data_IF_110335744187
#
_entry.id   IF_110335744187
#
_cell.length_a   1.000
_cell.length_b   1.000
_cell.length_c   1.000
_cell.angle_alpha   90.00
_cell.angle_beta   90.00
_cell.angle_gamma   90.00
#
_symmetry.space_group_name_H-M   'P 1'
#
loop_
_entity.id
_entity.type
_entity.pdbx_description
1 polymer ?
#
# COMPACT_ATOMS: atom_id res chain seq x y z
N UNK A 1 -51.80 -80.43 46.78
CA UNK A 1 -52.85 -80.50 47.51
C UNK A 1 -53.70 -79.60 48.71
N UNK A 2 -54.37 -78.74 47.62
CA UNK A 2 -55.44 -77.90 48.43
C UNK A 2 -54.81 -77.15 49.32
N UNK A 3 -55.40 -75.33 49.11
CA UNK A 3 -56.26 -74.61 49.09
C UNK A 3 -56.41 -74.62 50.79
N UNK A 4 -57.18 -72.89 51.20
CA UNK A 4 -57.73 -72.04 51.34
C UNK A 4 -57.52 -71.67 52.32
N UNK A 5 -57.20 -70.05 52.61
CA UNK A 5 -58.12 -68.74 52.88
C UNK A 5 -58.55 -67.75 54.20
N UNK A 6 -58.23 -67.05 53.84
CA UNK A 6 -59.64 -66.20 55.14
C UNK A 6 -58.84 -66.24 56.63
N UNK A 7 -59.39 -64.94 57.26
CA UNK A 7 -59.89 -63.19 57.46
C UNK A 7 -60.12 -62.94 58.47
N UNK A 8 -59.88 -61.36 58.36
CA UNK A 8 -60.53 -60.31 59.41
C UNK A 8 -60.33 -60.41 61.15
N UNK A 9 -61.26 -59.45 61.91
CA UNK A 9 -60.94 -57.97 62.22
C UNK A 9 -60.35 -57.10 62.94
N UNK A 10 -60.46 -56.15 63.05
CA UNK A 10 -59.93 -54.71 64.19
C UNK A 10 -61.36 -54.83 65.15
N UNK A 11 -60.63 -54.00 66.39
CA UNK A 11 -62.28 -53.37 67.08
C UNK A 11 -60.83 -52.53 68.00
N UNK A 12 -61.30 -50.96 68.50
CA UNK A 12 -62.39 -49.90 68.89
C UNK A 12 -62.08 -50.41 70.66
N UNK A 13 -62.17 -49.57 71.49
CA UNK A 13 -62.42 -48.02 71.50
C UNK A 13 -62.20 -47.85 73.36
N UNK A 14 -61.98 -46.57 73.67
CA UNK A 14 -62.51 -45.65 74.84
C UNK A 14 -62.04 -45.75 76.45
N UNK A 15 -62.03 -44.77 76.55
CA UNK A 15 -62.05 -44.04 78.39
C UNK A 15 -61.13 -44.66 79.52
N UNK A 16 -60.73 -43.27 80.34
CA UNK A 16 -60.48 -42.70 81.39
C UNK A 16 -60.98 -42.56 83.06
N UNK A 17 -60.51 -42.01 83.75
CA UNK A 17 -59.32 -41.49 84.34
C UNK A 17 -58.55 -41.91 85.69
N UNK A 18 -57.72 -40.78 86.26
CA UNK A 18 -57.64 -40.40 87.41
C UNK A 18 -56.57 -40.61 88.10
N UNK A 19 -55.93 -40.37 89.11
CA UNK A 19 -55.50 -39.55 89.98
C UNK A 19 -53.98 -38.75 90.33
N UNK A 20 -53.92 -37.75 90.88
CA UNK A 20 -52.46 -36.87 91.36
C UNK A 20 -52.25 -37.37 92.72
N UNK A 21 -50.87 -37.73 93.76
CA UNK A 21 -50.37 -36.62 94.82
C UNK A 21 -48.75 -36.72 94.20
N UNK A 22 -48.26 -35.41 94.08
CA UNK A 22 -47.81 -34.77 95.11
C UNK A 22 -46.19 -35.11 95.92
N UNK A 23 -44.83 -34.57 95.72
CA UNK A 23 -44.23 -33.37 96.09
C UNK A 23 -43.79 -34.25 97.46
N UNK A 24 -41.89 -34.02 97.04
CA UNK A 24 -40.95 -33.72 97.94
C UNK A 24 -39.51 -34.65 97.64
N UNK A 25 -38.41 -34.26 96.94
CA UNK A 25 -37.87 -32.59 97.29
C UNK A 25 -36.16 -32.96 97.34
N UNK A 26 -35.13 -31.91 96.05
CA UNK A 26 -33.92 -32.14 96.53
C UNK A 26 -33.25 -32.46 95.47
N UNK A 27 -33.26 -32.76 93.95
CA UNK A 27 -32.29 -32.78 93.22
C UNK A 27 -32.12 -32.07 91.83
N UNK A 28 -32.50 -31.35 91.77
CA UNK A 28 -32.95 -30.69 90.60
C UNK A 28 -32.35 -29.34 90.60
N UNK A 29 -31.53 -28.82 91.57
CA UNK A 29 -30.01 -27.90 91.17
C UNK A 29 -28.98 -28.13 90.52
N UNK A 30 -28.80 -29.28 90.80
CA UNK A 30 -27.21 -30.17 90.05
C UNK A 30 -27.13 -29.81 89.06
N UNK A 31 -28.59 -30.48 87.83
CA UNK A 31 -28.68 -30.34 86.61
C UNK A 31 -28.72 -29.31 85.58
N UNK A 32 -29.28 -27.72 86.14
CA UNK A 32 -29.08 -26.72 85.70
C UNK A 32 -27.73 -26.23 85.11
N UNK A 33 -26.77 -26.41 86.33
CA UNK A 33 -25.38 -25.80 86.11
C UNK A 33 -24.68 -26.64 85.19
N UNK A 34 -24.77 -28.08 85.16
CA UNK A 34 -24.00 -29.20 84.52
C UNK A 34 -24.47 -28.63 82.25
N UNK A 35 -26.00 -28.36 82.45
CA UNK A 35 -26.34 -28.12 81.40
C UNK A 35 -26.26 -26.84 80.87
N UNK A 36 -25.78 -26.03 81.22
CA UNK A 36 -24.60 -24.67 80.84
C UNK A 36 -23.43 -24.67 80.79
N UNK A 37 -22.76 -25.43 81.17
CA UNK A 37 -21.24 -26.26 80.81
C UNK A 37 -20.66 -27.31 79.69
N UNK A 38 -21.97 -27.63 79.89
CA UNK A 38 -22.26 -28.58 78.00
C UNK A 38 -22.14 -27.65 77.10
N UNK A 39 -23.31 -26.33 77.09
CA UNK A 39 -23.41 -25.89 75.65
C UNK A 39 -22.19 -24.83 75.85
N UNK A 40 -21.50 -24.44 76.50
CA UNK A 40 -19.92 -23.32 76.34
C UNK A 40 -19.43 -24.42 76.01
N UNK A 41 -19.07 -25.84 75.90
CA UNK A 41 -17.95 -26.19 75.15
C UNK A 41 -17.97 -26.65 74.27
N UNK A 42 -19.37 -27.04 74.08
CA UNK A 42 -20.00 -27.51 72.70
C UNK A 42 -19.55 -26.38 71.77
N UNK A 43 -19.42 -25.01 72.10
CA UNK A 43 -19.83 -23.68 71.34
C UNK A 43 -18.33 -23.50 71.14
N UNK A 44 -17.41 -23.76 72.22
CA UNK A 44 -16.17 -23.27 71.75
C UNK A 44 -15.29 -24.29 70.66
N UNK A 45 -15.62 -25.45 70.62
CA UNK A 45 -14.91 -26.84 69.64
C UNK A 45 -15.78 -25.91 68.67
N UNK A 46 -17.23 -25.82 68.25
CA UNK A 46 -17.77 -24.71 66.56
C UNK A 46 -16.80 -24.17 66.12
N UNK A 47 -16.17 -22.96 67.47
CA UNK A 47 -15.91 -21.96 67.04
C UNK A 47 -13.91 -22.41 66.26
N UNK A 48 -13.23 -23.38 67.01
CA UNK A 48 -12.31 -23.35 66.66
C UNK A 48 -12.32 -24.51 65.37
N UNK A 49 -13.04 -25.12 64.99
CA UNK A 49 -13.49 -25.84 63.55
C UNK A 49 -13.46 -24.96 62.93
N UNK A 50 -14.48 -24.10 62.60
CA UNK A 50 -14.62 -22.83 61.72
C UNK A 50 -13.69 -22.31 61.34
N UNK A 51 -12.93 -21.93 62.40
CA UNK A 51 -11.59 -20.94 62.34
C UNK A 51 -10.66 -22.03 61.56
N UNK A 52 -10.72 -22.94 61.73
CA UNK A 52 -9.33 -23.66 60.88
C UNK A 52 -9.86 -23.57 59.10
N UNK A 53 -11.26 -23.31 59.08
CA UNK A 53 -11.30 -23.62 57.57
C UNK A 53 -11.40 -21.74 56.47
N UNK A 54 -10.88 -20.84 57.33
CA UNK A 54 -10.60 -19.44 56.63
C UNK A 54 -9.27 -19.22 57.04
N UNK A 55 -8.54 -19.86 56.65
CA UNK A 55 -6.77 -19.58 55.88
C UNK A 55 -7.16 -19.87 54.46
N UNK A 56 -7.28 -18.98 53.42
CA UNK A 56 -6.91 -19.18 51.92
C UNK A 56 -5.70 -18.81 52.06
N UNK A 57 -4.68 -19.42 51.89
CA UNK A 57 -3.46 -18.93 51.36
C UNK A 57 -2.89 -18.47 50.21
N UNK A 58 -3.23 -17.45 49.57
CA UNK A 58 -2.98 -16.93 48.09
C UNK A 58 -2.12 -17.62 47.67
N UNK A 59 -1.74 -18.68 46.97
CA UNK A 59 -0.74 -19.09 46.15
C UNK A 59 -0.60 -17.80 44.94
N UNK A 60 0.43 -17.15 44.76
CA UNK A 60 1.07 -16.27 44.12
C UNK A 60 0.88 -17.45 42.67
N UNK A 61 0.22 -16.97 41.09
CA UNK A 61 -0.06 -17.59 40.13
C UNK A 61 1.50 -17.23 39.87
N UNK A 62 2.73 -18.64 39.92
CA UNK A 62 3.94 -18.33 38.97
C UNK A 62 4.19 -17.49 37.78
N UNK A 63 4.33 -16.47 38.02
CA UNK A 63 4.98 -16.03 37.19
C UNK A 63 5.87 -16.47 36.40
N UNK A 64 6.09 -16.98 34.91
CA UNK A 64 6.38 -17.64 34.03
C UNK A 64 7.89 -16.61 33.56
N UNK A 65 8.85 -16.95 34.21
CA UNK A 65 9.80 -16.03 33.56
C UNK A 65 10.33 -17.03 32.36
N UNK A 66 9.90 -15.65 31.47
CA UNK A 66 10.45 -16.26 29.80
C UNK A 66 11.62 -16.23 29.73
N UNK A 67 12.41 -17.66 29.26
CA UNK A 67 13.56 -17.61 28.99
C UNK A 67 13.84 -16.51 27.77
N UNK A 68 15.24 -15.98 27.90
CA UNK A 68 15.70 -15.55 26.66
C UNK A 68 15.65 -15.99 25.68
N UNK A 69 15.24 -15.24 25.03
CA UNK A 69 15.22 -16.14 23.16
C UNK A 69 16.38 -15.57 22.42
N UNK A 70 17.21 -16.96 22.46
CA UNK A 70 18.07 -16.57 21.99
C UNK A 70 18.57 -16.78 20.12
N UNK A 71 17.43 -16.85 19.55
CA UNK A 71 17.08 -17.25 18.33
C UNK A 71 16.17 -16.98 17.57
N UNK A 72 15.89 -15.66 16.88
CA UNK A 72 14.75 -15.25 16.40
C UNK A 72 15.02 -15.78 14.50
N UNK A 73 13.98 -16.68 14.32
CA UNK A 73 13.91 -17.36 13.07
C UNK A 73 12.58 -16.30 12.45
N UNK A 74 13.02 -15.69 11.50
CA UNK A 74 12.31 -15.32 10.65
C UNK A 74 12.04 -15.18 9.27
N UNK A 75 10.97 -15.89 8.91
CA UNK A 75 10.86 -15.87 7.02
C UNK A 75 10.91 -14.46 6.07
N UNK A 76 11.90 -14.27 5.59
CA UNK A 76 12.07 -13.05 4.23
C UNK A 76 11.54 -13.64 3.23
N UNK A 77 11.57 -12.66 2.24
CA UNK A 77 11.59 -12.95 0.16
C UNK A 77 12.93 -12.08 0.00
N UNK A 78 13.77 -12.55 -0.80
CA UNK A 78 14.37 -11.71 -1.73
C UNK A 78 13.34 -10.86 -2.61
N UNK A 79 14.14 -9.47 -2.67
CA UNK A 79 13.83 -8.13 -3.21
C UNK A 79 14.86 -7.97 -4.42
N UNK A 80 14.57 -7.73 -5.85
CA UNK A 80 15.29 -6.94 -6.30
C UNK A 80 15.94 -5.53 -5.84
N UNK A 81 17.36 -5.51 -5.74
CA UNK A 81 17.75 -3.72 -5.12
C UNK A 81 17.05 -3.17 -6.27
N UNK A 82 16.63 -3.31 -7.54
CA UNK A 82 16.13 -2.20 -8.45
C UNK A 82 14.90 -2.79 -8.67
N UNK A 83 14.22 -1.69 -9.83
CA UNK A 83 12.81 -1.99 -10.42
C UNK A 83 13.36 -2.57 -11.37
N UNK A 84 12.45 -3.85 -12.07
CA UNK A 84 12.10 -4.07 -13.11
C UNK A 84 11.84 -2.92 -14.43
N UNK A 85 12.78 -2.92 -15.30
CA UNK A 85 12.95 -2.28 -16.57
C UNK A 85 12.14 -2.58 -17.75
N UNK A 86 10.98 -2.19 -17.66
CA UNK A 86 10.00 -2.53 -19.41
C UNK A 86 10.92 -1.76 -20.25
N UNK A 87 11.89 -2.28 -21.21
CA UNK A 87 12.06 -1.99 -22.44
C UNK A 87 10.65 -2.04 -23.34
N UNK A 88 10.70 -0.89 -23.76
CA UNK A 88 9.34 -0.40 -24.88
C UNK A 88 9.95 0.97 -26.17
N UNK A 89 9.55 0.80 -27.85
CA UNK A 89 10.16 1.78 -27.68
C UNK A 89 8.43 2.94 -28.11
N UNK A 90 9.31 3.85 -28.03
CA UNK A 90 8.11 5.30 -27.67
C UNK A 90 7.18 5.04 -29.49
N UNK A 91 7.73 4.62 -30.71
CA UNK A 91 6.73 4.59 -31.60
C UNK A 91 6.90 3.19 -31.98
N UNK A 92 6.41 2.00 -31.35
CA UNK A 92 6.31 0.59 -31.59
C UNK A 92 5.23 0.43 -33.05
N UNK A 93 4.53 1.66 -33.59
CA UNK A 93 4.02 1.35 -34.62
C UNK A 93 4.38 0.88 -36.08
N UNK A 94 6.09 1.40 -36.25
CA UNK A 94 6.95 0.81 -37.33
C UNK A 94 8.28 -0.06 -36.86
N UNK A 95 8.51 -0.66 -35.23
CA UNK A 95 9.82 -0.78 -34.97
C UNK A 95 9.63 -2.33 -34.11
N UNK A 96 9.68 -2.91 -35.30
CA UNK A 96 9.92 -4.39 -35.10
C UNK A 96 11.46 -4.45 -34.58
N UNK A 97 11.61 -5.58 -33.68
CA UNK A 97 13.06 -6.17 -33.39
C UNK A 97 13.36 -6.57 -34.35
N UNK A 98 14.97 -6.01 -35.34
CA UNK A 98 14.85 -6.93 -36.57
C UNK A 98 15.84 -7.63 -35.72
N UNK A 99 16.98 -7.81 -35.23
CA UNK A 99 17.95 -8.65 -34.41
C UNK A 99 18.25 -8.47 -32.96
N UNK A 100 18.23 -9.24 -32.10
CA UNK A 100 18.58 -9.42 -30.60
C UNK A 100 19.97 -9.17 -30.45
N UNK A 101 20.62 -8.48 -29.50
CA UNK A 101 22.48 -8.57 -29.72
C UNK A 101 23.08 -9.26 -28.62
N UNK A 102 21.74 -9.63 -27.46
CA UNK A 102 22.02 -10.16 -26.04
C UNK A 102 21.22 -11.26 -26.25
N UNK A 103 21.51 -12.50 -24.91
CA UNK A 103 20.75 -13.40 -24.67
C UNK A 103 20.18 -13.42 -23.82
N UNK A 104 19.18 -13.90 -23.48
CA UNK A 104 18.10 -14.19 -22.22
C UNK A 104 19.04 -14.61 -20.84
N UNK A 105 19.15 -13.98 -19.73
CA UNK A 105 20.44 -13.77 -18.35
C UNK A 105 21.38 -13.17 -18.93
N UNK A 106 21.64 -12.77 -19.43
CA UNK A 106 23.38 -11.20 -19.86
C UNK A 106 22.87 -10.73 -18.75
N UNK A 107 23.82 -9.84 -18.83
CA UNK A 107 24.63 -8.57 -17.75
C UNK A 107 24.35 -7.64 -18.75
N UNK A 108 23.39 -6.94 -18.62
CA UNK A 108 23.49 -5.49 -19.73
C UNK A 108 23.74 -3.94 -18.63
N UNK A 109 24.65 -3.79 -19.37
CA UNK A 109 25.01 -2.05 -18.58
C UNK A 109 24.27 -0.97 -19.27
N UNK A 110 23.99 0.09 -18.55
CA UNK A 110 23.11 1.59 -19.10
C UNK A 110 23.37 1.93 -20.13
N UNK A 111 23.32 2.12 -21.04
CA UNK A 111 23.67 2.76 -22.53
C UNK A 111 23.74 1.54 -23.30
N UNK A 112 23.88 0.64 -23.40
CA UNK A 112 24.56 -0.40 -23.73
C UNK A 112 23.17 -1.05 -25.10
N UNK A 113 24.01 -1.08 -26.40
CA UNK A 113 23.34 -1.74 -27.35
C UNK A 113 22.38 -3.31 -27.19
N UNK A 114 21.24 -3.23 -27.30
CA UNK A 114 20.62 -4.70 -26.95
C UNK A 114 19.88 -4.94 -28.12
N UNK A 115 19.44 -3.91 -28.94
CA UNK A 115 18.96 -5.37 -30.14
C UNK A 115 18.92 -3.96 -31.13
N UNK A 116 18.70 -4.22 -32.73
CA UNK A 116 18.64 -3.79 -33.35
C UNK A 116 17.06 -3.47 -33.98
N UNK A 117 16.29 -2.42 -34.70
CA UNK A 117 14.93 -2.44 -35.47
C UNK A 117 15.03 -2.23 -36.65
N UNK A 118 14.07 -3.03 -37.21
CA UNK A 118 13.44 -2.77 -38.62
C UNK A 118 13.58 -1.52 -39.21
N UNK A 119 14.24 -1.46 -40.07
CA UNK A 119 13.95 -0.09 -40.84
C UNK A 119 14.95 1.16 -40.36
N UNK A 120 16.07 0.46 -39.53
CA UNK A 120 17.84 1.17 -38.96
C UNK A 120 18.29 1.19 -40.44
N UNK A 121 18.39 0.66 -41.88
CA UNK A 121 18.61 0.76 -43.10
C UNK A 121 17.93 1.99 -43.42
N UNK A 122 16.95 1.73 -43.63
CA UNK A 122 15.94 3.36 -44.49
C UNK A 122 16.39 4.30 -43.60
N UNK A 123 16.16 4.41 -42.72
CA UNK A 123 16.42 5.51 -41.66
C UNK A 123 18.10 6.26 -42.07
N UNK A 124 19.17 5.45 -41.87
CA UNK A 124 20.51 5.73 -42.74
C UNK A 124 20.30 6.25 -43.93
N UNK A 125 19.60 5.50 -44.96
CA UNK A 125 19.45 6.57 -46.02
C UNK A 125 18.77 7.95 -46.27
N UNK A 126 17.77 7.33 -45.25
CA UNK A 126 17.18 9.20 -45.15
C UNK A 126 17.69 10.04 -44.81
N UNK A 127 18.70 9.76 -43.54
CA UNK A 127 20.13 10.59 -43.35
C UNK A 127 20.73 10.78 -43.94
N UNK A 128 21.40 10.20 -44.76
CA UNK A 128 22.21 10.34 -45.84
C UNK A 128 21.98 11.17 -46.92
N UNK A 129 20.85 11.44 -47.47
CA UNK A 129 19.75 12.15 -48.42
C UNK A 129 19.75 13.61 -47.53
N UNK A 130 19.19 13.61 -46.79
CA UNK A 130 18.81 15.00 -45.93
C UNK A 130 20.22 15.39 -45.73
N UNK A 131 21.54 15.10 -45.75
CA UNK A 131 22.60 15.48 -45.38
C UNK A 131 22.93 15.94 -46.69
N UNK A 132 23.16 14.87 -47.66
CA UNK A 132 23.32 15.56 -49.08
C UNK A 132 22.44 16.96 -49.41
N UNK A 133 21.02 16.95 -49.67
CA UNK A 133 20.50 18.23 -49.42
C UNK A 133 21.17 19.21 -48.82
N UNK A 134 20.83 19.08 -47.80
CA UNK A 134 21.72 20.38 -46.34
C UNK A 134 23.52 20.74 -47.21
N UNK A 135 24.11 19.96 -47.53
CA UNK A 135 25.62 20.49 -48.14
C UNK A 135 25.01 21.14 -49.71
N UNK A 136 24.57 20.69 -50.70
CA UNK A 136 23.34 21.50 -52.00
C UNK A 136 22.38 22.74 -51.40
N UNK A 137 21.96 23.05 -50.40
CA UNK A 137 21.56 24.18 -50.21
C UNK A 137 22.90 25.04 -49.08
N UNK A 138 23.60 24.64 -48.34
CA UNK A 138 24.85 25.15 -48.12
C UNK A 138 25.89 26.06 -49.05
N UNK A 139 25.91 25.18 -50.37
CA UNK A 139 26.07 25.19 -51.51
C UNK A 139 25.76 26.27 -52.06
N UNK A 140 24.02 26.37 -52.59
CA UNK A 140 23.88 27.81 -53.24
C UNK A 140 23.65 29.03 -51.94
N UNK A 141 23.37 28.87 -50.59
CA UNK A 141 23.58 30.04 -50.21
C UNK A 141 24.89 30.67 -49.90
N UNK A 142 26.16 29.96 -50.11
CA UNK A 142 27.43 30.29 -50.59
C UNK A 142 27.31 30.73 -51.80
N UNK A 143 26.71 30.32 -52.43
CA UNK A 143 27.11 31.13 -54.35
C UNK A 143 26.41 32.30 -54.02
N UNK A 144 25.11 32.50 -53.57
CA UNK A 144 24.54 33.22 -53.35
C UNK A 144 24.95 34.54 -52.65
N UNK A 145 25.60 34.79 -51.65
CA UNK A 145 26.50 34.80 -50.39
C UNK A 145 27.85 35.86 -51.97
N UNK A 146 28.76 34.86 -52.36
CA UNK A 146 29.60 35.52 -53.56
C UNK A 146 29.02 35.53 -54.40
N UNK A 147 28.05 35.56 -54.74
CA UNK A 147 27.12 36.71 -55.85
C UNK A 147 26.36 38.28 -55.66
N UNK A 148 27.13 38.51 -54.53
CA UNK A 148 27.71 39.95 -53.98
C UNK A 148 27.62 40.63 -55.78
N UNK A 149 28.29 39.86 -56.67
CA UNK A 149 28.28 40.26 -58.12
C UNK A 149 27.18 41.13 -58.93
N UNK A 150 26.47 40.39 -57.81
CA UNK A 150 24.46 40.52 -58.53
C UNK A 150 24.44 42.04 -58.18
N UNK A 151 25.11 42.31 -56.83
CA UNK A 151 24.79 44.07 -56.06
C UNK A 151 24.99 44.63 -57.03
N UNK A 152 26.66 44.38 -58.00
CA UNK A 152 26.98 45.01 -58.77
C UNK A 152 26.22 45.78 -60.27
N UNK A 153 25.58 44.62 -60.61
CA UNK A 153 24.61 44.53 -61.57
C UNK A 153 23.54 44.87 -61.06
N UNK A 154 22.89 45.22 -60.06
CA UNK A 154 21.62 45.84 -59.20
C UNK A 154 22.32 47.35 -59.38
N UNK A 155 23.30 48.00 -59.37
CA UNK A 155 23.61 49.16 -58.66
C UNK A 155 23.76 49.56 -60.34
N UNK A 156 24.19 48.87 -61.06
CA UNK A 156 24.69 49.29 -62.55
C UNK A 156 23.34 49.66 -63.27
N UNK A 157 22.19 48.78 -63.06
CA UNK A 157 20.60 48.62 -63.29
C UNK A 157 19.90 50.08 -62.85
N UNK A 158 20.13 50.46 -61.26
CA UNK A 158 19.80 51.42 -60.79
C UNK A 158 20.19 52.77 -61.42
N UNK A 159 21.23 53.07 -61.88
CA UNK A 159 21.83 53.96 -62.59
C UNK A 159 21.07 54.21 -63.69
N UNK A 160 21.36 52.87 -64.60
CA UNK A 160 20.08 53.18 -66.03
C UNK A 160 19.23 53.33 -66.18
N UNK A 161 18.09 53.22 -64.59
CA UNK A 161 17.04 53.17 -64.80
C UNK A 161 16.62 55.22 -64.32
N UNK A 162 17.63 55.51 -63.52
CA UNK A 162 17.56 56.86 -62.79
C UNK A 162 18.05 57.68 -63.78
N UNK A 163 19.08 57.23 -65.12
CA UNK A 163 19.52 58.13 -66.49
C UNK A 163 17.89 58.16 -67.03
N UNK A 164 17.26 56.78 -67.52
CA UNK A 164 16.09 56.81 -68.26
C UNK A 164 14.76 57.56 -67.64
N UNK A 165 14.69 58.01 -66.15
CA UNK A 165 13.39 58.82 -65.64
C UNK A 165 14.37 59.99 -65.81
N UNK A 166 15.28 60.70 -66.03
CA UNK A 166 15.75 61.90 -66.09
C UNK A 166 15.72 62.44 -67.76
N UNK A 167 16.15 61.56 -68.19
CA UNK A 167 15.19 61.72 -70.10
C UNK A 167 13.81 61.99 -70.03
N UNK A 168 13.37 61.24 -69.49
CA UNK A 168 11.70 61.16 -69.57
C UNK A 168 11.16 62.58 -69.18
N UNK A 169 11.67 62.75 -68.44
CA UNK A 169 11.23 64.38 -67.39
C UNK A 169 11.84 65.33 -67.72
N UNK A 170 12.95 65.72 -68.47
CA UNK A 170 13.50 66.65 -69.83
C UNK A 170 12.84 66.20 -71.07
N UNK A 171 12.32 65.35 -71.34
CA UNK A 171 11.32 65.18 -72.56
C UNK A 171 10.40 66.11 -72.49
N UNK A 172 9.44 65.49 -71.09
CA UNK A 172 8.25 65.95 -70.92
C UNK A 172 8.15 67.93 -70.64
N UNK A 173 8.93 68.31 -69.67
CA UNK A 173 9.56 69.65 -69.85
C UNK A 173 9.77 70.61 -71.27
N UNK A 174 10.12 69.73 -71.86
CA UNK A 174 10.72 70.28 -73.44
C UNK A 174 9.62 70.34 -73.94
N UNK A 175 8.89 69.49 -74.00
CA UNK A 175 7.20 69.01 -74.55
C UNK A 175 6.42 70.23 -74.40
N UNK A 176 6.11 70.44 -72.77
CA UNK A 176 5.57 71.62 -71.80
C UNK A 176 5.46 73.06 -72.74
N UNK A 177 7.14 73.07 -72.66
CA UNK A 177 7.51 74.83 -72.74
C UNK A 177 7.39 74.63 -74.43
N UNK A 178 7.21 73.92 -75.62
CA UNK A 178 6.73 74.22 -76.75
C UNK A 178 5.41 74.26 -76.76
N UNK A 179 4.68 73.93 -76.24
CA UNK A 179 3.00 73.88 -76.18
C UNK A 179 2.53 75.08 -75.65
N UNK A 180 3.03 75.94 -74.78
CA UNK A 180 2.71 76.99 -73.89
C UNK A 180 4.17 78.12 -74.96
N UNK A 181 3.66 78.91 -76.08
CA UNK A 181 3.92 80.33 -76.37
C UNK A 181 2.90 81.01 -76.01
N UNK A 182 3.55 81.97 -75.28
CA UNK A 182 3.21 83.10 -75.24
C UNK A 182 1.41 83.60 -75.74
#
# INVERSE_FOLDING_TARGET
MVVTKDNKPANSAFLQPAKIPKQRSGKTLVYSLAGVAFITFLGTIAVDLISQTHTQKFTPTPTTTIAPVTKITALGRLQPQGEVIKLSVAYAQDSRVDKLLVDEGDKVKAGQAIATLQGMDKKQVELAEAEKSLAVERAKLAQIKAGEAKLAEITAQEAIIERSQAQLTTETVEKQSTIAPN
#
